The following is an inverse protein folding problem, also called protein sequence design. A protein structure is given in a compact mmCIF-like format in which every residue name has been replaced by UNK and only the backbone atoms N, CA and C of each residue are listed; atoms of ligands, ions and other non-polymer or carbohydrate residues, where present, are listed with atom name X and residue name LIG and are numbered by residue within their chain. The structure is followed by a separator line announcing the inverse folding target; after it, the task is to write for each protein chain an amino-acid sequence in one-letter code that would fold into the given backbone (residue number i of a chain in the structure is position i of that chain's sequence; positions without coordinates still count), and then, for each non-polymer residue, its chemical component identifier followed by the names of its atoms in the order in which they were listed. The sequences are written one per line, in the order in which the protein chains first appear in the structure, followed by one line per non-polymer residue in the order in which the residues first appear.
data_IF_138828571456
#
_entry.id   IF_138828571456
#
_cell.length_a   1.000
_cell.length_b   1.000
_cell.length_c   1.000
_cell.angle_alpha   90.00
_cell.angle_beta   90.00
_cell.angle_gamma   90.00
#
_symmetry.space_group_name_H-M   'P 1'
#
loop_
_entity.id
_entity.type
_entity.pdbx_description
1 polymer ?
#
# COMPACT_ATOMS: atom_id res chain seq x y z
N UNK A 1 14.51 -18.48 5.15
CA UNK A 1 13.70 -17.45 4.37
C UNK A 1 14.35 -17.01 3.36
N UNK A 2 14.48 -17.15 2.06
CA UNK A 2 14.88 -16.52 0.90
C UNK A 2 14.75 -15.11 0.82
N UNK A 3 15.43 -14.26 0.80
CA UNK A 3 15.55 -12.62 0.43
C UNK A 3 14.73 -12.50 -1.20
N UNK A 4 14.29 -11.62 -0.83
CA UNK A 4 13.88 -11.09 -2.73
C UNK A 4 14.42 -11.38 -3.65
N UNK A 5 14.45 -12.21 -4.47
CA UNK A 5 15.31 -12.59 -5.45
C UNK A 5 14.58 -12.64 -6.66
N UNK A 6 14.82 -11.42 -7.57
CA UNK A 6 14.37 -11.12 -9.10
C UNK A 6 14.98 -12.49 -9.79
N UNK A 7 14.44 -13.82 -10.17
CA UNK A 7 14.76 -14.57 -11.03
C UNK A 7 14.27 -14.01 -12.10
N UNK A 8 15.57 -13.88 -13.30
CA UNK A 8 15.05 -13.38 -14.30
C UNK A 8 14.31 -14.45 -15.33
N UNK A 9 13.61 -14.18 -16.14
CA UNK A 9 12.92 -14.86 -17.75
C UNK A 9 13.65 -15.32 -18.02
N UNK A 10 13.67 -17.04 -18.06
CA UNK A 10 14.43 -17.92 -18.52
C UNK A 10 13.29 -18.73 -18.96
N UNK A 11 13.60 -18.72 -20.96
CA UNK A 11 12.36 -19.54 -21.31
C UNK A 11 12.42 -21.07 -20.78
N UNK A 12 11.99 -22.52 -21.35
CA UNK A 12 11.85 -23.71 -20.90
C UNK A 12 10.80 -24.17 -21.36
N UNK A 13 10.85 -25.22 -22.61
CA UNK A 13 9.89 -25.90 -23.08
C UNK A 13 9.26 -26.94 -21.92
N UNK A 14 8.05 -27.36 -22.62
CA UNK A 14 7.37 -28.85 -21.97
C UNK A 14 8.33 -29.52 -21.70
N UNK A 15 7.31 -30.27 -20.77
CA UNK A 15 7.61 -32.10 -20.85
C UNK A 15 6.09 -31.90 -20.21
N UNK A 16 5.94 -32.91 -21.26
CA UNK A 16 3.97 -33.76 -21.15
C UNK A 16 4.17 -35.22 -19.87
N UNK A 17 2.85 -35.14 -19.71
CA UNK A 17 1.89 -36.23 -19.23
C UNK A 17 3.09 -37.62 -19.12
N UNK A 18 2.79 -37.90 -17.99
CA UNK A 18 2.05 -39.33 -17.53
C UNK A 18 1.39 -39.73 -16.32
N UNK A 19 0.50 -40.17 -15.54
CA UNK A 19 0.30 -40.83 -14.45
C UNK A 19 -0.66 -41.03 -14.41
N UNK A 20 -1.77 -40.82 -15.03
CA UNK A 20 -2.97 -41.80 -14.10
C UNK A 20 -4.04 -42.74 -14.69
N UNK A 21 -3.68 -43.68 -13.98
CA UNK A 21 -4.42 -44.81 -14.62
C UNK A 21 -5.60 -45.34 -12.74
N UNK A 22 -6.48 -45.57 -13.13
CA UNK A 22 -7.40 -47.11 -12.36
C UNK A 22 -6.90 -47.08 -10.93
N UNK A 23 -7.93 -46.74 -9.91
CA UNK A 23 -8.80 -47.81 -8.96
C UNK A 23 -10.05 -47.04 -9.45
N UNK A 24 -10.88 -48.09 -10.35
CA UNK A 24 -12.44 -48.39 -9.98
C UNK A 24 -12.17 -49.44 -9.16
N UNK A 25 -13.28 -49.08 -7.90
CA UNK A 25 -14.13 -50.59 -7.28
C UNK A 25 -14.78 -49.85 -6.44
N UNK A 26 -16.04 -50.15 -6.59
CA UNK A 26 -17.38 -50.68 -6.01
C UNK A 26 -17.67 -50.04 -5.46
N UNK A 27 -19.37 -49.81 -5.16
CA UNK A 27 -20.56 -49.31 -4.86
C UNK A 27 -21.33 -50.51 -3.52
N UNK A 28 -21.39 -50.59 -2.20
CA UNK A 28 -21.89 -51.07 -1.57
C UNK A 28 -22.46 -49.87 -0.83
N UNK A 29 -24.82 -49.53 -0.97
CA UNK A 29 -25.11 -48.79 -0.20
C UNK A 29 -25.31 -49.30 1.28
N UNK A 30 -25.22 -48.42 2.10
CA UNK A 30 -25.50 -48.87 3.62
C UNK A 30 -25.90 -47.59 3.67
N UNK A 31 -27.16 -47.31 4.04
CA UNK A 31 -27.78 -45.90 5.35
C UNK A 31 -27.67 -46.35 6.36
N UNK A 32 -26.56 -45.38 6.35
CA UNK A 32 -26.31 -44.73 7.87
C UNK A 32 -26.80 -43.84 8.68
N UNK A 33 -28.39 -44.12 8.82
CA UNK A 33 -28.87 -43.39 9.17
C UNK A 33 -27.88 -41.85 10.45
N UNK A 34 -27.50 -41.03 10.09
CA UNK A 34 -26.88 -40.19 11.23
C UNK A 34 -27.61 -39.35 11.89
N UNK A 35 -27.70 -39.51 13.58
CA UNK A 35 -28.38 -38.87 14.04
C UNK A 35 -28.55 -37.42 13.99
N UNK A 36 -29.76 -36.70 13.75
CA UNK A 36 -29.65 -35.21 13.77
C UNK A 36 -28.81 -34.46 14.64
N UNK A 37 -27.68 -34.03 14.38
CA UNK A 37 -27.13 -33.08 15.30
C UNK A 37 -27.18 -31.54 15.08
N UNK A 38 -28.54 -31.32 15.62
CA UNK A 38 -28.55 -29.47 15.21
C UNK A 38 -27.62 -28.76 15.94
N UNK A 39 -26.77 -28.68 14.43
CA UNK A 39 -25.50 -27.98 14.79
C UNK A 39 -25.99 -26.31 15.48
N UNK A 40 -26.11 -26.49 16.54
CA UNK A 40 -25.63 -24.72 17.84
C UNK A 40 -24.46 -24.58 16.54
N UNK A 41 -24.90 -23.48 16.02
CA UNK A 41 -23.82 -22.40 15.61
C UNK A 41 -23.64 -21.39 16.99
N UNK A 42 -22.61 -22.09 17.62
CA UNK A 42 -22.14 -21.18 18.14
C UNK A 42 -21.89 -19.52 17.82
N UNK A 43 -22.81 -18.75 18.02
CA UNK A 43 -22.66 -17.30 17.94
C UNK A 43 -21.31 -16.75 18.70
N UNK A 44 -20.12 -17.36 18.09
CA UNK A 44 -18.86 -16.79 18.78
C UNK A 44 -18.76 -15.36 18.84
N UNK A 45 -19.30 -15.28 20.36
CA UNK A 45 -19.77 -13.65 20.49
C UNK A 45 -17.59 -13.00 20.15
N UNK A 46 -17.39 -11.92 19.40
CA UNK A 46 -16.29 -10.98 19.21
C UNK A 46 -16.07 -10.48 20.08
N UNK A 47 -14.22 -11.19 20.54
CA UNK A 47 -13.44 -10.48 21.56
C UNK A 47 -13.13 -9.48 21.79
N UNK A 48 -12.51 -8.50 22.65
CA UNK A 48 -11.83 -7.18 22.27
C UNK A 48 -10.51 -7.89 23.40
N UNK A 49 -9.39 -8.16 23.13
CA UNK A 49 -7.88 -8.06 23.23
C UNK A 49 -7.28 -6.47 23.91
N UNK A 50 -6.99 -6.28 24.77
CA UNK A 50 -6.20 -5.12 25.17
C UNK A 50 -4.70 -5.47 25.50
N UNK A 51 -3.61 -4.49 24.92
CA UNK A 51 -2.06 -4.49 25.01
C UNK A 51 -1.88 -3.09 25.89
N UNK A 52 -1.00 -3.37 26.25
CA UNK A 52 0.02 -1.91 27.21
C UNK A 52 1.10 -2.37 27.11
N UNK A 53 1.99 -1.80 26.82
CA UNK A 53 3.70 -1.66 26.79
C UNK A 53 4.05 -2.16 28.05
N UNK A 54 3.17 -1.72 29.06
CA UNK A 54 3.53 -1.94 30.52
C UNK A 54 2.60 -3.58 31.32
N UNK A 55 2.15 -3.90 30.16
CA UNK A 55 1.55 -5.25 30.66
C UNK A 55 1.96 -6.57 30.93
N UNK A 56 1.67 -7.63 31.07
CA UNK A 56 1.95 -9.06 31.16
C UNK A 56 1.26 -10.23 30.24
N UNK A 57 2.06 -10.69 29.30
CA UNK A 57 1.49 -12.06 28.54
C UNK A 57 1.01 -13.16 29.27
N UNK A 58 1.23 -13.08 30.26
CA UNK A 58 0.11 -14.28 31.34
C UNK A 58 -1.04 -13.63 31.77
N UNK A 59 -1.05 -12.61 31.54
CA UNK A 59 -2.73 -11.73 31.50
C UNK A 59 -3.36 -12.39 30.70
N UNK A 60 -4.88 -12.21 31.31
CA UNK A 60 -6.18 -12.75 30.40
C UNK A 60 -6.38 -11.77 28.83
N UNK A 61 -6.20 -10.93 29.24
CA UNK A 61 -6.12 -9.30 28.03
C UNK A 61 -7.50 -8.93 27.87
N UNK A 62 -8.38 -8.99 28.80
CA UNK A 62 -9.72 -8.59 28.22
C UNK A 62 -10.13 -7.92 29.04
N UNK A 63 -9.36 -7.02 29.90
CA UNK A 63 -9.40 -5.24 29.91
C UNK A 63 -8.42 -4.95 30.35
N UNK A 64 -8.62 -3.36 29.94
CA UNK A 64 -7.23 -2.82 30.36
C UNK A 64 -6.04 -2.73 31.24
N UNK A 65 -6.87 -3.74 32.76
CA UNK A 65 -6.04 -3.14 34.13
C UNK A 65 -5.31 -4.98 33.73
N UNK A 66 -5.69 -5.94 32.68
CA UNK A 66 -5.30 -7.22 32.94
C UNK A 66 -5.04 -7.35 31.22
N UNK A 67 -4.30 -6.25 30.76
CA UNK A 67 -3.47 -5.60 29.53
C UNK A 67 -2.43 -7.00 29.17
N UNK A 68 -2.27 -7.78 27.76
CA UNK A 68 -1.16 -7.81 27.05
C UNK A 68 0.04 -7.28 27.15
N UNK A 69 1.38 -7.53 27.47
CA UNK A 69 2.69 -7.24 26.79
C UNK A 69 3.00 -6.64 25.60
N UNK A 70 2.79 -7.75 24.71
CA UNK A 70 2.93 -7.65 23.50
C UNK A 70 1.76 -8.04 22.38
N UNK A 71 2.19 -6.72 21.35
CA UNK A 71 0.81 -7.01 20.39
C UNK A 71 0.63 -8.52 19.90
N UNK A 72 1.46 -9.59 19.73
CA UNK A 72 1.62 -10.51 18.83
C UNK A 72 1.15 -11.66 19.80
N UNK A 73 1.00 -11.62 21.26
CA UNK A 73 0.18 -12.00 22.13
C UNK A 73 -1.40 -12.49 21.94
N UNK A 74 -1.75 -11.06 21.36
CA UNK A 74 -3.19 -10.81 21.71
C UNK A 74 -3.35 -11.44 20.04
N UNK A 75 -2.42 -11.24 19.29
CA UNK A 75 -2.52 -11.94 17.43
C UNK A 75 -2.86 -13.15 17.22
N UNK A 76 -2.39 -14.02 18.47
CA UNK A 76 -1.79 -15.24 18.04
C UNK A 76 -3.02 -16.17 18.82
N UNK A 77 -4.24 -15.44 19.67
CA UNK A 77 -5.49 -15.56 20.24
C UNK A 77 -6.17 -15.13 19.12
N UNK A 78 -6.17 -14.04 18.62
CA UNK A 78 -7.55 -13.47 17.95
C UNK A 78 -8.04 -14.45 16.97
N UNK A 79 -9.28 -14.70 16.79
CA UNK A 79 -10.66 -15.84 15.88
C UNK A 79 -11.45 -14.85 15.30
N UNK A 80 -12.22 -14.72 13.99
CA UNK A 80 -12.52 -14.03 13.22
C UNK A 80 -13.93 -12.67 13.90
N UNK A 81 -13.93 -11.66 13.99
CA UNK A 81 -14.75 -10.64 14.53
C UNK A 81 -13.83 -10.29 15.95
N UNK A 82 -12.75 -10.44 16.10
CA UNK A 82 -11.78 -9.82 17.46
C UNK A 82 -11.42 -8.59 17.01
N UNK A 83 -11.32 -7.64 18.00
CA UNK A 83 -10.62 -6.83 18.20
C UNK A 83 -9.22 -6.18 19.35
N UNK A 84 -8.38 -6.10 18.47
CA UNK A 84 -6.73 -6.00 19.41
C UNK A 84 -6.79 -4.00 20.02
N UNK A 85 -7.34 -4.01 20.84
CA UNK A 85 -7.08 -2.49 20.99
C UNK A 85 -5.74 -2.18 21.76
N UNK A 86 -4.69 -1.25 21.08
CA UNK A 86 -3.69 -1.66 21.29
C UNK A 86 -3.36 0.38 22.36
N UNK A 87 -2.70 0.31 23.66
CA UNK A 87 -2.52 1.49 24.40
C UNK A 87 -1.35 2.15 24.03
N UNK A 88 -0.95 3.37 24.42
CA UNK A 88 -0.17 3.95 23.84
C UNK A 88 1.22 3.42 24.72
N UNK A 89 2.08 3.58 24.55
CA UNK A 89 3.50 2.70 24.17
C UNK A 89 4.31 2.60 23.56
N UNK A 90 5.48 1.84 23.62
CA UNK A 90 6.52 1.50 22.26
C UNK A 90 6.60 0.01 22.55
N UNK A 91 6.15 -0.11 21.40
CA UNK A 91 5.92 -1.92 21.22
C UNK A 91 7.39 -2.24 19.90
N UNK A 92 8.20 -3.23 20.59
CA UNK A 92 9.53 -3.34 19.61
C UNK A 92 9.36 -5.03 19.62
N UNK A 93 10.19 -5.30 17.83
CA UNK A 93 10.24 -6.61 17.89
C UNK A 93 11.50 -7.40 19.16
N UNK A 94 10.82 -8.60 19.30
CA UNK A 94 12.19 -9.33 20.45
C UNK A 94 13.35 -9.95 19.31
N UNK A 95 14.05 -10.03 19.64
CA UNK A 95 15.52 -10.50 19.23
C UNK A 95 15.58 -11.31 18.27
N UNK A 96 14.79 -12.19 18.16
CA UNK A 96 14.98 -13.53 17.30
C UNK A 96 13.59 -13.32 16.50
N UNK A 97 13.14 -12.45 16.31
CA UNK A 97 11.69 -12.27 15.48
C UNK A 97 11.55 -11.32 14.30
N UNK A 98 11.32 -11.86 13.38
CA UNK A 98 11.42 -10.90 12.16
C UNK A 98 10.51 -9.65 11.68
N UNK A 99 9.99 -9.60 12.74
CA UNK A 99 8.69 -8.69 12.53
C UNK A 99 7.56 -8.10 14.48
N UNK A 100 7.64 -7.37 14.67
CA UNK A 100 6.98 -7.06 15.92
C UNK A 100 5.65 -7.24 16.08
N UNK A 101 4.68 -7.86 14.72
CA UNK A 101 3.56 -8.10 14.42
C UNK A 101 3.50 -9.17 12.94
N UNK A 102 3.44 -10.05 13.68
CA UNK A 102 2.84 -11.15 12.61
C UNK A 102 1.74 -11.88 12.60
N UNK A 103 1.08 -11.60 11.70
CA UNK A 103 -0.14 -11.46 11.83
C UNK A 103 -0.80 -13.00 11.16
N UNK A 104 -1.22 -13.85 11.47
CA UNK A 104 -1.39 -15.43 11.09
C UNK A 104 -2.59 -16.12 10.88
N UNK A 105 -3.45 -15.33 11.33
CA UNK A 105 -5.00 -15.25 11.29
C UNK A 105 -6.01 -14.68 10.35
N UNK A 106 -6.89 -15.34 10.09
CA UNK A 106 -7.96 -14.43 9.35
C UNK A 106 -8.99 -14.41 9.71
N UNK A 107 -9.65 -13.15 9.51
CA UNK A 107 -11.02 -12.74 9.51
C UNK A 107 -12.01 -13.78 8.70
N UNK A 108 -12.98 -13.43 8.77
CA UNK A 108 -14.33 -13.87 7.46
C UNK A 108 -15.19 -12.52 6.73
N UNK A 109 -15.59 -12.60 5.67
CA UNK A 109 -16.14 -11.04 5.36
C UNK A 109 -16.86 -10.55 5.78
N UNK A 110 -17.66 -11.49 6.80
CA UNK A 110 -18.55 -10.76 7.75
C UNK A 110 -17.69 -10.76 9.68
N UNK A 111 -16.98 -10.97 9.58
CA UNK A 111 -16.27 -11.08 10.81
C UNK A 111 -14.45 -10.82 11.05
N UNK A 112 -14.52 -9.03 10.59
CA UNK A 112 -12.82 -9.07 10.05
C UNK A 112 -12.34 -8.81 11.87
N UNK A 113 -11.05 -9.28 11.63
CA UNK A 113 -10.00 -8.96 12.79
C UNK A 113 -9.32 -8.13 12.39
N UNK A 114 -9.75 -7.21 13.79
CA UNK A 114 -9.15 -5.55 13.60
C UNK A 114 -7.99 -5.32 14.99
N UNK A 115 -7.22 -4.38 14.18
CA UNK A 115 -5.78 -4.46 15.11
C UNK A 115 -5.37 -2.57 15.15
N UNK A 116 -5.87 -2.06 16.39
CA UNK A 116 -6.69 -0.58 16.26
C UNK A 116 -6.07 -0.05 17.20
N UNK A 117 -5.78 1.12 17.16
CA UNK A 117 -5.42 2.12 18.55
C UNK A 117 -6.18 1.81 19.67
N UNK A 118 -6.18 2.61 20.62
CA UNK A 118 -7.45 2.60 21.44
C UNK A 118 -7.78 3.93 21.61
N UNK A 119 -8.84 4.11 21.69
CA UNK A 119 -9.72 5.66 21.59
C UNK A 119 -8.64 6.72 22.38
N UNK A 120 -8.45 7.55 21.35
CA UNK A 120 -7.24 8.84 22.22
C UNK A 120 -5.35 8.84 22.02
N UNK A 121 -5.46 7.22 22.22
CA UNK A 121 -4.16 6.76 22.04
C UNK A 121 -3.07 6.64 20.53
N UNK A 122 -2.04 6.81 21.05
CA UNK A 122 -1.17 6.55 19.62
C UNK A 122 -0.01 5.80 19.65
N UNK A 123 -0.44 4.29 19.10
CA UNK A 123 1.01 3.31 19.84
C UNK A 123 2.12 3.30 18.81
N UNK A 124 2.88 2.66 19.28
CA UNK A 124 3.99 3.14 18.55
C UNK A 124 4.92 1.77 18.21
N UNK A 125 4.83 0.95 17.32
CA UNK A 125 5.49 0.04 16.86
C UNK A 125 6.77 0.39 16.06
N UNK A 126 8.14 0.00 16.78
CA UNK A 126 9.05 0.31 16.41
C UNK A 126 9.94 -0.94 16.02
N UNK A 127 10.48 -1.17 14.92
CA UNK A 127 11.24 -1.94 14.34
C UNK A 127 12.68 -1.24 13.87
N UNK A 128 13.50 -2.39 13.92
CA UNK A 128 15.06 -2.56 13.19
C UNK A 128 15.25 -4.12 12.77
N UNK A 129 14.17 -4.62 12.06
CA UNK A 129 14.44 -6.42 11.35
C UNK A 129 13.20 -6.39 10.06
N UNK A 130 13.11 -7.17 9.46
CA UNK A 130 12.60 -7.20 8.50
C UNK A 130 10.95 -6.51 8.07
N UNK A 131 10.05 -6.23 9.16
CA UNK A 131 8.67 -5.10 9.26
C UNK A 131 8.46 -4.92 10.54
N UNK A 132 7.58 -3.73 10.33
CA UNK A 132 7.23 -3.50 12.20
C UNK A 132 5.38 -4.37 11.71
N UNK A 133 5.04 -4.34 11.00
CA UNK A 133 3.74 -5.64 10.94
C UNK A 133 4.01 -6.43 9.75
N UNK A 134 3.59 -7.55 9.43
CA UNK A 134 3.48 -8.41 8.36
C UNK A 134 2.49 -9.32 8.40
N UNK A 135 1.63 -9.38 6.90
CA UNK A 135 0.53 -10.18 6.81
C UNK A 135 1.28 -11.22 5.50
N UNK A 136 1.23 -12.88 5.77
CA UNK A 136 1.45 -13.42 4.75
C UNK A 136 0.79 -14.66 4.60
N UNK A 137 1.10 -15.50 3.52
CA UNK A 137 0.69 -17.05 3.66
C UNK A 137 -1.11 -17.18 3.65
N UNK A 138 -1.88 -16.16 3.22
CA UNK A 138 -3.03 -16.04 3.05
C UNK A 138 -3.98 -15.35 3.73
N UNK A 139 -3.60 -15.06 4.54
CA UNK A 139 -4.19 -14.27 5.45
C UNK A 139 -5.37 -13.53 4.90
N UNK A 140 -6.32 -12.76 5.30
CA UNK A 140 -7.33 -12.60 4.82
C UNK A 140 -8.36 -11.58 6.18
N UNK A 141 -9.30 -10.68 5.40
CA UNK A 141 -10.55 -9.87 6.35
C UNK A 141 -9.66 -9.14 7.67
N UNK A 142 -8.52 -8.64 7.87
CA UNK A 142 -7.88 -8.03 8.61
C UNK A 142 -8.11 -6.42 8.48
N UNK A 143 -8.49 -5.77 9.42
CA UNK A 143 -8.00 -4.53 9.56
C UNK A 143 -6.95 -3.37 10.50
N UNK A 144 -5.94 -2.97 10.12
CA UNK A 144 -4.50 -2.28 11.02
C UNK A 144 -5.17 -0.63 10.59
N UNK A 145 -5.41 0.18 11.83
CA UNK A 145 -5.98 1.13 12.06
C UNK A 145 -5.28 1.98 13.17
N UNK A 146 -4.69 2.96 12.80
CA UNK A 146 -4.81 3.85 13.67
C UNK A 146 -2.97 4.11 14.81
N UNK A 147 -2.27 3.23 13.80
CA UNK A 147 -0.68 2.72 14.54
C UNK A 147 0.12 3.67 14.09
N UNK A 148 1.27 4.32 14.62
CA UNK A 148 2.39 4.61 14.20
C UNK A 148 3.50 3.63 14.21
N UNK A 149 4.18 3.22 12.74
CA UNK A 149 4.96 2.49 12.87
C UNK A 149 6.35 2.95 11.97
N UNK A 150 7.32 2.55 13.00
CA UNK A 150 8.55 3.05 12.88
C UNK A 150 9.66 2.34 12.15
N UNK A 151 10.65 2.19 12.12
CA UNK A 151 11.43 1.88 11.14
C UNK A 151 13.20 2.30 11.65
N UNK A 152 13.98 2.04 11.89
CA UNK A 152 15.39 2.62 12.23
C UNK A 152 16.11 2.87 11.30
N UNK A 153 16.03 3.62 10.26
CA UNK A 153 16.83 4.50 9.09
C UNK A 153 17.48 5.60 10.02
N UNK A 154 16.88 6.48 11.07
CA UNK A 154 17.60 7.07 12.41
C UNK A 154 19.03 7.25 12.76
N UNK A 155 18.96 5.13 12.83
CA UNK A 155 19.87 4.99 13.33
C UNK A 155 20.76 4.05 12.01
N UNK A 156 21.14 4.02 11.23
CA UNK A 156 21.33 3.89 9.80
C UNK A 156 21.87 4.77 9.32
N UNK A 157 23.62 4.75 9.44
CA UNK A 157 24.17 5.63 8.59
C UNK A 157 23.81 4.98 6.68
N UNK A 158 24.22 6.45 6.16
CA UNK A 158 24.12 5.98 3.91
C UNK A 158 25.71 5.28 4.39
N UNK A 159 26.80 5.79 4.64
CA UNK A 159 28.13 4.99 4.79
C UNK A 159 27.85 3.57 4.86
N UNK A 160 27.30 2.97 6.00
CA UNK A 160 27.00 1.61 6.16
C UNK A 160 26.24 0.89 5.67
N UNK A 161 25.05 1.98 4.89
CA UNK A 161 24.05 1.30 3.90
C UNK A 161 24.61 0.87 2.39
N UNK A 162 25.64 1.59 2.03
CA UNK A 162 26.23 1.66 1.11
C UNK A 162 27.09 0.46 1.15
N UNK A 163 27.88 -0.13 1.94
CA UNK A 163 28.97 -1.40 2.40
C UNK A 163 27.47 -2.61 2.97
N UNK A 164 26.62 -2.42 2.90
CA UNK A 164 25.47 -3.50 2.81
C UNK A 164 24.56 -3.57 1.86
N UNK A 165 24.80 -2.83 0.65
CA UNK A 165 24.10 -3.28 -0.06
C UNK A 165 23.63 -4.12 -1.41
N UNK A 166 25.17 -5.29 -0.81
CA UNK A 166 24.94 -6.81 -1.27
C UNK A 166 24.53 -7.81 -0.54
N UNK A 167 24.04 -6.92 0.37
CA UNK A 167 24.06 -7.89 1.49
C UNK A 167 22.49 -8.04 1.87
N UNK A 168 21.68 -8.65 1.10
CA UNK A 168 20.58 -8.90 0.93
C UNK A 168 19.51 -9.74 2.24
N UNK A 169 20.60 -10.04 3.29
CA UNK A 169 19.79 -11.04 4.15
C UNK A 169 20.07 -9.59 5.36
N UNK A 170 20.06 -8.56 5.33
CA UNK A 170 20.23 -7.46 6.37
C UNK A 170 18.87 -7.04 6.97
N UNK A 171 18.06 -7.05 7.61
CA UNK A 171 16.84 -6.17 8.12
C UNK A 171 17.15 -4.82 8.20
N UNK A 172 18.28 -4.27 8.58
CA UNK A 172 18.49 -3.34 9.01
C UNK A 172 18.47 -2.14 8.14
N UNK A 173 19.13 -2.42 6.65
CA UNK A 173 18.71 -1.82 5.83
C UNK A 173 17.82 -1.89 4.67
N UNK A 174 16.98 -3.30 4.88
CA UNK A 174 16.02 -3.79 3.64
C UNK A 174 14.74 -3.70 4.51
N UNK A 175 14.68 -3.42 5.51
CA UNK A 175 13.04 -3.23 6.70
C UNK A 175 12.08 -2.44 6.34
N UNK A 176 11.12 -3.44 5.91
CA UNK A 176 10.01 -2.53 5.71
C UNK A 176 8.60 -1.57 6.71
N UNK A 177 8.41 -1.39 6.94
CA UNK A 177 7.23 -1.05 7.83
C UNK A 177 6.01 -1.80 7.98
N UNK A 178 4.98 -1.82 7.07
CA UNK A 178 4.14 -2.88 6.69
C UNK A 178 4.20 -3.23 5.57
N UNK A 179 4.19 -4.94 5.63
CA UNK A 179 4.41 -5.56 4.72
C UNK A 179 3.18 -6.78 4.64
N UNK A 180 2.98 -6.44 3.44
CA UNK A 180 1.96 -7.84 2.94
C UNK A 180 2.34 -8.46 1.81
N UNK A 181 2.37 -9.88 2.33
CA UNK A 181 3.10 -10.62 1.44
C UNK A 181 2.42 -11.57 1.06
N UNK A 182 1.58 -11.57 -0.52
CA UNK A 182 0.89 -12.61 -1.11
C UNK A 182 1.34 -13.94 -1.85
N UNK A 183 3.03 -13.86 -2.28
CA UNK A 183 3.69 -14.14 -2.89
C UNK A 183 3.33 -16.12 -2.70
N UNK A 184 3.69 -16.83 -1.62
CA UNK A 184 3.18 -18.16 -1.55
C UNK A 184 1.60 -18.43 -1.61
N UNK A 185 0.75 -17.42 -0.96
CA UNK A 185 -0.83 -17.54 -1.26
C UNK A 185 -1.24 -16.01 -0.90
N UNK A 186 -2.10 -16.20 -1.83
CA UNK A 186 -2.73 -14.45 -2.18
C UNK A 186 -3.47 -13.71 -0.86
N UNK A 187 -2.83 -12.45 -0.15
CA UNK A 187 -3.74 -12.23 0.80
C UNK A 187 -4.53 -11.34 0.32
N UNK A 188 -5.77 -11.45 1.00
CA UNK A 188 -6.57 -10.29 0.95
C UNK A 188 -7.68 -9.66 1.28
N UNK A 189 -8.06 -9.10 1.41
CA UNK A 189 -9.24 -8.18 1.99
C UNK A 189 -8.38 -7.88 3.45
N UNK A 190 -7.75 -7.00 2.89
CA UNK A 190 -6.85 -6.03 3.87
C UNK A 190 -7.23 -4.26 3.96
N UNK A 191 -7.33 -4.18 5.36
CA UNK A 191 -7.55 -2.81 5.21
C UNK A 191 -5.98 -2.22 6.25
N UNK A 192 -5.77 -0.72 5.89
CA UNK A 192 -4.81 -0.40 6.20
C UNK A 192 -4.89 1.29 6.24
N UNK A 193 -5.86 1.26 7.50
CA UNK A 193 -6.34 2.86 7.85
C UNK A 193 -6.01 3.81 8.63
N UNK A 194 -5.37 5.09 8.51
CA UNK A 194 -5.15 6.20 9.55
C UNK A 194 -3.89 5.74 10.07
N UNK A 195 -2.72 5.51 9.64
CA UNK A 195 -1.89 4.69 10.17
C UNK A 195 -0.96 6.37 9.80
N UNK A 196 0.11 6.45 10.60
CA UNK A 196 1.66 7.14 10.64
C UNK A 196 2.71 6.15 10.41
N UNK A 197 3.13 6.38 9.05
CA UNK A 197 4.43 5.26 8.59
C UNK A 197 5.64 5.98 8.49
N UNK A 198 6.95 5.33 9.06
CA UNK A 198 8.09 6.58 8.54
C UNK A 198 9.31 5.98 9.28
N UNK A 199 10.02 6.37 8.66
CA UNK A 199 11.59 5.71 9.27
C UNK A 199 11.96 4.36 8.73
N UNK A 200 11.23 4.01 7.62
CA UNK A 200 12.15 2.59 7.20
C UNK A 200 13.03 2.22 5.92
N UNK A 201 13.85 1.96 5.95
CA UNK A 201 14.47 1.52 5.52
C UNK A 201 14.11 1.13 3.55
N UNK A 202 14.01 0.33 4.00
CA UNK A 202 12.59 -0.22 2.81
C UNK A 202 11.63 0.44 2.68
N UNK A 203 10.25 -0.32 2.11
CA UNK A 203 9.35 0.59 1.62
C UNK A 203 8.46 1.10 2.96
N UNK A 204 7.67 2.27 3.05
CA UNK A 204 6.60 1.97 4.48
C UNK A 204 5.30 1.39 4.39
N UNK A 205 4.88 1.16 3.04
CA UNK A 205 3.84 0.06 2.92
C UNK A 205 3.54 -0.44 1.82
N UNK A 206 4.06 -1.74 1.77
CA UNK A 206 4.71 -2.42 0.49
C UNK A 206 3.62 -3.73 0.42
N UNK A 207 2.75 -3.76 -0.60
CA UNK A 207 1.50 -4.70 -1.03
C UNK A 207 2.29 -5.48 -2.30
N UNK A 208 2.38 -6.62 -1.67
CA UNK A 208 2.95 -7.77 -2.76
C UNK A 208 1.82 -8.73 -3.34
N UNK A 209 1.49 -9.07 -4.42
CA UNK A 209 0.76 -10.08 -4.55
C UNK A 209 -0.36 -11.05 -4.09
N UNK A 210 -1.18 -8.97 -4.03
CA UNK A 210 -2.25 -9.53 -2.60
C UNK A 210 -3.67 -8.74 -3.89
N UNK A 211 -4.80 -9.01 -3.07
CA UNK A 211 -6.02 -8.50 -3.62
C UNK A 211 -7.05 -7.70 -2.80
N UNK A 212 -7.36 -7.22 -3.29
CA UNK A 212 -8.90 -6.32 -2.43
C UNK A 212 -7.91 -5.70 -0.87
N UNK A 213 -6.77 -4.69 -1.43
CA UNK A 213 -6.00 -4.10 0.29
C UNK A 213 -6.66 -2.91 -0.54
N UNK A 214 -7.23 -2.40 0.87
CA UNK A 214 -7.48 -0.51 0.94
C UNK A 214 -6.09 0.02 1.93
N UNK A 215 -5.41 0.92 1.42
CA UNK A 215 -5.10 1.84 2.03
C UNK A 215 -5.27 3.19 2.10
N UNK A 216 -5.90 3.80 3.26
CA UNK A 216 -6.58 4.59 2.95
C UNK A 216 -6.67 5.73 4.06
N UNK A 217 -5.86 6.68 4.31
CA UNK A 217 -5.74 8.31 5.09
C UNK A 217 -4.44 7.73 5.88
N UNK A 218 -3.61 7.14 5.03
CA UNK A 218 -2.22 7.44 5.80
C UNK A 218 -1.39 8.43 5.70
N UNK A 219 -0.24 8.52 6.72
CA UNK A 219 0.51 8.93 6.49
C UNK A 219 1.79 8.68 6.63
N UNK A 220 2.44 8.78 5.21
CA UNK A 220 4.10 7.73 4.49
C UNK A 220 4.97 9.20 4.51
N UNK A 221 5.98 9.01 5.49
CA UNK A 221 7.47 9.58 4.83
C UNK A 221 8.60 9.26 4.99
N UNK A 222 9.76 9.72 4.82
CA UNK A 222 10.94 9.45 5.12
C UNK A 222 11.48 7.45 5.19
N UNK A 223 10.94 7.21 4.15
CA UNK A 223 10.85 5.83 3.82
C UNK A 223 11.55 5.65 2.59
N UNK A 224 11.86 4.15 2.31
CA UNK A 224 12.82 3.75 0.82
C UNK A 224 14.30 3.94 0.77
N UNK A 225 14.71 4.70 2.04
CA UNK A 225 15.87 5.29 2.05
C UNK A 225 17.89 4.45 1.68
N UNK A 226 17.62 3.20 1.94
CA UNK A 226 18.53 2.00 1.89
C UNK A 226 18.30 0.69 1.42
N UNK A 227 17.31 0.57 1.30
CA UNK A 227 17.21 -0.88 0.56
C UNK A 227 16.92 -1.12 -1.22
N UNK A 228 18.13 -1.64 -1.85
CA UNK A 228 18.32 -1.76 -2.70
C UNK A 228 17.35 -2.50 -4.11
N UNK A 229 16.04 -2.88 -2.91
CA UNK A 229 14.98 -3.74 -4.02
C UNK A 229 14.30 -2.18 -4.41
N UNK A 230 14.43 -1.16 -4.27
CA UNK A 230 13.51 0.11 -5.58
C UNK A 230 12.16 -0.20 -4.74
N UNK A 231 11.82 0.68 -3.45
CA UNK A 231 10.83 0.92 -2.58
C UNK A 231 10.09 2.09 -3.28
N UNK A 232 9.04 2.47 -2.52
CA UNK A 232 8.17 3.78 -2.70
C UNK A 232 7.77 3.49 -1.66
N UNK A 233 7.37 5.09 -1.08
CA UNK A 233 6.27 5.21 -0.19
C UNK A 233 5.69 4.10 0.46
N UNK A 234 4.57 3.77 -0.82
CA UNK A 234 3.31 3.05 -1.02
C UNK A 234 3.97 2.39 -2.10
N UNK A 235 3.55 0.93 -1.79
CA UNK A 235 3.88 0.49 -3.32
C UNK A 235 2.90 -1.29 -3.34
N UNK A 236 2.61 -1.26 -4.68
CA UNK A 236 1.60 -1.99 -4.54
C UNK A 236 1.99 -3.00 -5.98
N UNK A 237 2.79 -4.10 -5.39
CA UNK A 237 3.41 -4.99 -7.04
C UNK A 237 3.21 -6.48 -6.90
N UNK A 238 3.13 -6.52 -8.31
CA UNK A 238 2.49 -8.10 -8.81
C UNK A 238 0.97 -8.13 -8.11
N UNK A 239 0.11 -7.27 -8.09
CA UNK A 239 -0.66 -7.54 -8.02
C UNK A 239 -1.33 -9.10 -8.57
N UNK A 240 -2.40 -9.78 -7.31
CA UNK A 240 -2.43 -11.23 -8.12
C UNK A 240 -4.34 -11.51 -7.44
N UNK A 241 -5.52 -11.86 -8.40
CA UNK A 241 -6.82 -11.86 -8.49
C UNK A 241 -6.82 -13.03 -7.40
N UNK A 242 -7.79 -12.37 -6.50
CA UNK A 242 -7.84 -13.67 -5.61
C UNK A 242 -9.54 -14.28 -6.30
N UNK A 243 -10.22 -13.73 -6.98
CA UNK A 243 -11.72 -13.80 -7.75
C UNK A 243 -11.67 -13.32 -8.88
N UNK A 244 -12.37 -13.36 -9.97
CA UNK A 244 -13.16 -12.80 -11.27
C UNK A 244 -13.88 -11.39 -11.15
N UNK A 245 -13.90 -10.70 -10.08
CA UNK A 245 -13.95 -9.61 -10.38
C UNK A 245 -13.21 -8.75 -10.96
N UNK A 246 -13.43 -7.56 -11.92
CA UNK A 246 -13.15 -6.61 -12.71
C UNK A 246 -13.24 -5.37 -12.14
N UNK A 247 -14.08 -5.06 -11.25
CA UNK A 247 -14.43 -3.51 -11.03
C UNK A 247 -13.29 -3.57 -9.80
N UNK A 248 -13.52 -2.32 -8.98
CA UNK A 248 -11.82 -2.10 -8.04
C UNK A 248 -11.77 -2.75 -7.07
N UNK A 249 -10.51 -3.24 -6.65
CA UNK A 249 -10.55 -4.08 -5.95
C UNK A 249 -9.42 -3.70 -4.67
N UNK A 250 -8.10 -2.89 -5.71
CA UNK A 250 -7.62 -1.88 -4.70
C UNK A 250 -8.31 -0.54 -4.49
N UNK A 251 -7.95 0.26 -3.26
CA UNK A 251 -7.73 1.56 -2.98
C UNK A 251 -6.43 2.31 -2.33
N UNK A 252 -5.83 2.96 -3.10
CA UNK A 252 -5.00 3.61 -2.22
C UNK A 252 -5.50 4.91 -2.59
N UNK A 253 -6.07 5.69 -1.03
CA UNK A 253 -6.63 6.96 -0.97
C UNK A 253 -6.52 7.77 0.31
N UNK A 254 -6.70 9.04 -0.50
CA UNK A 254 -6.69 10.27 1.13
C UNK A 254 -5.06 10.03 1.87
N UNK A 255 -3.92 9.48 0.74
CA UNK A 255 -3.05 9.06 1.99
C UNK A 255 -2.10 10.77 1.42
N UNK A 256 -1.20 10.61 2.58
CA UNK A 256 -0.29 12.02 2.71
C UNK A 256 1.19 11.58 2.29
N UNK A 257 2.11 11.31 1.36
CA UNK A 257 3.00 10.54 0.67
C UNK A 257 4.25 11.40 0.78
N UNK A 258 5.05 11.31 1.65
CA UNK A 258 6.55 12.76 1.28
C UNK A 258 7.18 12.46 1.89
N UNK A 259 8.66 12.93 1.40
CA UNK A 259 10.15 12.74 1.68
C UNK A 259 10.74 11.44 1.15
N UNK A 260 10.08 10.39 1.01
CA UNK A 260 10.27 9.28 0.56
C UNK A 260 11.56 9.25 -0.58
N UNK A 261 12.45 8.32 -0.50
CA UNK A 261 13.92 8.66 -1.03
C UNK A 261 14.63 7.40 -1.65
N UNK A 262 15.08 7.26 -2.35
CA UNK A 262 16.41 6.27 -2.19
C UNK A 262 17.60 6.80 -2.39
N UNK A 263 18.75 6.37 -2.11
CA UNK A 263 20.56 6.44 -1.53
C UNK A 263 21.21 5.94 -2.19
N UNK A 264 20.27 4.06 -2.27
CA UNK A 264 21.31 2.79 -2.52
C UNK A 264 20.53 2.20 -3.94
N UNK A 265 21.34 2.13 -4.62
CA UNK A 265 21.45 1.74 -6.16
C UNK A 265 20.56 0.50 -5.89
N UNK A 266 19.64 0.48 -7.52
CA UNK A 266 18.69 -1.10 -7.02
C UNK A 266 19.84 -2.08 -7.55
N UNK A 267 19.29 -3.49 -7.11
CA UNK A 267 20.33 -4.41 -7.74
C UNK A 267 19.65 -4.74 -8.87
N UNK A 268 18.54 -4.64 -9.60
CA UNK A 268 18.40 -4.67 -11.05
C UNK A 268 18.63 -3.66 -11.70
N UNK A 269 18.40 -2.44 -11.44
CA UNK A 269 18.89 -1.33 -12.51
C UNK A 269 20.30 -0.71 -12.37
N UNK A 270 21.19 -1.37 -11.52
CA UNK A 270 22.44 -0.93 -10.97
C UNK A 270 22.49 0.71 -10.58
N UNK A 271 21.14 1.19 -10.63
CA UNK A 271 21.27 3.11 -10.23
C UNK A 271 20.22 3.06 -9.17
N UNK A 272 20.11 4.45 -8.99
CA UNK A 272 18.82 4.95 -8.08
C UNK A 272 17.74 4.79 -9.59
N UNK A 273 16.58 4.91 -9.35
CA UNK A 273 15.45 4.47 -9.96
C UNK A 273 13.93 4.41 -9.28
N UNK A 274 14.03 4.46 -7.99
CA UNK A 274 12.78 4.62 -6.89
C UNK A 274 13.01 5.52 -5.85
N UNK A 275 12.24 5.59 -4.64
CA UNK A 275 11.84 6.46 -3.85
C UNK A 275 10.59 7.59 -4.02
N UNK A 276 10.00 7.00 -5.10
CA UNK A 276 8.72 7.60 -5.01
C UNK A 276 7.68 7.66 -4.15
N UNK A 277 6.91 8.31 -4.01
CA UNK A 277 5.78 8.14 -3.32
C UNK A 277 4.37 7.02 -3.78
N UNK A 278 4.13 6.99 -4.32
CA UNK A 278 3.14 5.90 -4.86
C UNK A 278 3.16 5.22 -5.62
N UNK A 279 3.10 4.17 -6.03
CA UNK A 279 3.40 3.34 -7.28
C UNK A 279 2.37 1.88 -7.17
N UNK A 280 1.90 1.53 -8.38
CA UNK A 280 1.16 0.57 -8.78
C UNK A 280 2.25 0.01 -9.84
N UNK A 281 2.79 -1.41 -9.85
CA UNK A 281 3.94 -1.93 -10.25
C UNK A 281 3.83 -3.30 -11.23
N UNK A 282 4.18 -3.42 -12.31
CA UNK A 282 4.61 -5.21 -12.67
C UNK A 282 3.00 -5.92 -12.46
N UNK A 283 2.02 -5.13 -12.64
CA UNK A 283 0.85 -5.98 -12.67
C UNK A 283 0.39 -6.76 -13.83
N UNK A 284 1.18 -6.39 -14.97
CA UNK A 284 1.25 -7.22 -15.84
C UNK A 284 1.47 -9.13 -16.43
N UNK A 285 2.78 -8.55 -15.78
CA UNK A 285 3.24 -10.10 -14.74
C UNK A 285 2.95 -11.05 -14.23
N UNK A 286 1.65 -11.08 -13.80
CA UNK A 286 1.19 -11.97 -12.44
C UNK A 286 0.80 -12.70 -13.18
N UNK A 287 0.36 -13.96 -12.44
CA UNK A 287 0.01 -15.21 -12.80
C UNK A 287 -1.41 -15.27 -13.18
N UNK A 288 -1.70 -15.99 -14.32
CA UNK A 288 -2.77 -16.31 -14.90
C UNK A 288 -3.02 -14.74 -16.21
N UNK A 289 -2.46 -14.09 -16.70
CA UNK A 289 -1.93 -13.42 -17.60
C UNK A 289 -2.34 -12.03 -17.25
N UNK A 290 -2.27 -11.65 -15.80
CA UNK A 290 -1.98 -10.36 -15.36
C UNK A 290 -3.07 -9.93 -14.23
N UNK A 291 -3.06 -8.90 -14.00
CA UNK A 291 -4.02 -8.83 -13.04
C UNK A 291 -5.04 -7.76 -13.19
N UNK A 292 -6.78 -8.66 -13.53
CA UNK A 292 -7.85 -8.23 -13.80
C UNK A 292 -8.66 -7.31 -13.24
N UNK A 293 -8.47 -7.25 -11.91
CA UNK A 293 -9.35 -6.32 -11.52
C UNK A 293 -8.56 -4.92 -11.07
N UNK A 294 -8.99 -3.85 -10.74
CA UNK A 294 -8.71 -2.28 -11.10
C UNK A 294 -8.58 -1.66 -9.76
N UNK A 295 -7.75 -0.78 -9.90
CA UNK A 295 -7.09 0.20 -8.76
C UNK A 295 -7.67 1.14 -8.58
N UNK A 296 -7.74 1.83 -7.92
CA UNK A 296 -8.04 3.40 -7.93
C UNK A 296 -7.60 3.83 -6.72
N UNK A 297 -6.55 4.98 -7.25
CA UNK A 297 -5.98 6.04 -6.51
C UNK A 297 -6.28 7.19 -6.62
N UNK A 298 -6.73 7.88 -5.45
CA UNK A 298 -7.81 8.58 -5.34
C UNK A 298 -7.52 9.80 -4.04
N UNK A 299 -7.35 11.30 -4.07
CA UNK A 299 -7.53 12.20 -3.33
C UNK A 299 -6.00 11.92 -2.47
N UNK A 300 -5.01 11.40 -2.87
CA UNK A 300 -3.72 11.62 -2.32
C UNK A 300 -2.97 12.56 -2.30
N UNK A 301 -2.27 13.14 -1.52
CA UNK A 301 -1.48 13.86 -1.20
C UNK A 301 0.03 13.54 -1.88
N UNK A 302 1.01 13.72 -2.80
CA UNK A 302 2.20 13.44 -2.68
C UNK A 302 3.52 14.31 -3.00
N UNK A 303 3.90 14.68 -2.22
CA UNK A 303 5.72 15.69 -2.56
C UNK A 303 6.32 15.29 -2.10
N UNK A 304 7.52 15.82 -2.53
CA UNK A 304 8.87 15.81 -1.86
C UNK A 304 9.48 14.93 -1.84
N UNK A 305 9.04 13.74 -2.95
CA UNK A 305 9.83 12.43 -2.99
C UNK A 305 10.93 12.41 -3.48
N UNK A 306 11.94 11.63 -3.88
CA UNK A 306 13.23 11.24 -4.39
C UNK A 306 12.64 11.08 -6.12
N UNK A 307 11.50 10.01 -6.37
CA UNK A 307 10.99 9.31 -7.50
C UNK A 307 10.23 10.41 -8.10
N UNK A 308 9.25 9.74 -8.68
CA UNK A 308 7.46 10.67 -8.66
C UNK A 308 6.44 10.61 -7.83
N UNK A 309 5.91 11.21 -7.82
CA UNK A 309 4.48 11.25 -6.95
C UNK A 309 3.80 10.26 -6.79
N UNK A 310 3.31 9.84 -8.34
CA UNK A 310 2.56 8.51 -8.82
C UNK A 310 2.54 8.30 -9.35
N UNK A 311 3.28 7.03 -9.71
CA UNK A 311 3.02 6.36 -11.49
C UNK A 311 2.59 4.97 -10.75
N UNK A 312 1.78 4.28 -12.29
CA UNK A 312 1.37 3.32 -12.71
C UNK A 312 2.83 2.39 -13.76
N UNK A 313 3.06 1.37 -13.72
CA UNK A 313 4.34 1.00 -14.31
C UNK A 313 4.11 -0.40 -14.66
N UNK A 314 4.29 -0.62 -15.89
CA UNK A 314 4.13 -2.18 -16.14
C UNK A 314 2.56 -2.74 -15.44
N UNK A 315 1.51 -1.97 -15.67
CA UNK A 315 0.26 -2.12 -14.84
C UNK A 315 -0.77 -1.86 -15.66
N UNK A 316 -2.18 -2.81 -15.30
CA UNK A 316 -3.39 -2.70 -15.84
C UNK A 316 -4.72 -2.13 -15.23
N UNK A 317 -5.42 -1.68 -16.39
CA UNK A 317 -6.54 -1.06 -14.82
C UNK A 317 -6.42 -0.56 -14.04
N UNK A 318 -5.50 1.14 -14.05
CA UNK A 318 -5.56 1.80 -13.15
C UNK A 318 -5.45 3.05 -13.31
N UNK A 319 -6.60 3.58 -12.56
CA UNK A 319 -7.49 5.31 -12.11
C UNK A 319 -6.67 5.78 -11.18
N UNK A 320 -5.81 7.12 -11.84
CA UNK A 320 -5.32 8.01 -11.09
C UNK A 320 -6.63 9.37 -11.25
N UNK A 321 -6.85 9.57 -10.12
CA UNK A 321 -8.07 10.60 -9.46
C UNK A 321 -8.06 11.30 -8.94
N UNK A 322 -7.72 12.64 -8.64
CA UNK A 322 -8.30 14.02 -7.88
C UNK A 322 -6.82 13.97 -7.01
N UNK A 323 -5.73 13.47 -6.99
CA UNK A 323 -4.74 13.67 -6.58
C UNK A 323 -3.65 14.88 -6.72
N UNK A 324 -3.34 15.14 -5.46
CA UNK A 324 -2.01 16.40 -6.22
C UNK A 324 -0.42 16.26 -5.65
N UNK A 325 -0.02 16.08 -6.90
CA UNK A 325 1.69 15.77 -6.92
C UNK A 325 2.34 17.07 -7.21
N UNK A 326 3.17 17.16 -5.89
CA UNK A 326 3.99 18.82 -5.86
C UNK A 326 5.02 18.62 -5.29
N UNK A 327 6.06 18.95 -6.39
CA UNK A 327 7.54 19.14 -5.86
C UNK A 327 8.10 17.87 -5.79
N UNK A 328 7.59 16.93 -6.30
CA UNK A 328 8.68 15.02 -6.68
C UNK A 328 9.71 15.22 -7.32
N UNK A 329 10.32 14.11 -7.62
CA UNK A 329 11.57 13.56 -7.98
C UNK A 329 12.84 14.71 -7.74
N UNK A 330 12.62 14.60 -6.64
CA UNK A 330 14.20 15.64 -5.63
C UNK A 330 15.29 14.91 -5.73
N UNK A 331 15.58 13.67 -6.01
CA UNK A 331 16.76 12.80 -6.55
C UNK A 331 17.34 13.08 -7.47
N UNK A 332 18.94 13.94 -7.95
CA UNK A 332 18.96 14.04 -9.43
C UNK A 332 19.38 13.22 -10.07
N UNK A 333 19.71 11.69 -9.70
CA UNK A 333 19.94 10.94 -10.88
C UNK A 333 18.44 10.43 -11.68
N UNK A 334 17.22 11.41 -11.11
CA UNK A 334 16.00 11.13 -11.69
C UNK A 334 15.17 11.86 -12.46
N UNK A 335 14.24 11.88 -13.50
CA UNK A 335 13.64 12.99 -14.00
C UNK A 335 12.95 13.55 -12.93
N UNK A 336 12.09 14.83 -13.22
CA UNK A 336 11.65 15.78 -12.18
C UNK A 336 9.86 15.22 -12.68
N UNK A 337 9.56 14.32 -13.23
CA UNK A 337 8.32 13.83 -13.41
C UNK A 337 7.66 13.32 -12.18
N UNK A 338 6.18 14.49 -12.22
CA UNK A 338 5.73 13.91 -11.00
C UNK A 338 4.70 13.17 -11.20
N UNK A 339 3.90 12.93 -12.31
CA UNK A 339 3.35 11.28 -12.02
C UNK A 339 3.14 11.23 -13.47
N UNK A 340 3.23 10.04 -13.64
CA UNK A 340 3.39 8.82 -14.74
C UNK A 340 2.96 7.68 -15.23
N UNK A 341 2.50 7.34 -15.98
CA UNK A 341 2.11 5.74 -16.92
C UNK A 341 3.27 5.47 -17.72
N UNK A 342 3.75 3.98 -17.30
CA UNK A 342 4.71 3.48 -18.17
C UNK A 342 4.36 1.83 -18.25
N UNK A 343 4.81 1.48 -19.92
CA UNK A 343 4.33 -0.17 -20.16
C UNK A 343 2.87 -0.22 -19.61
N UNK A 344 2.15 0.74 -19.48
CA UNK A 344 1.30 0.07 -18.68
C UNK A 344 0.00 0.12 -19.50
N UNK A 345 -0.98 -0.59 -19.36
CA UNK A 345 -2.73 -0.73 -20.28
C UNK A 345 -3.88 -0.50 -19.75
N UNK A 346 -4.47 0.81 -20.10
CA UNK A 346 -5.72 0.49 -19.36
C UNK A 346 -5.86 1.64 -18.40
N UNK A 347 -5.09 2.57 -18.52
CA UNK A 347 -5.17 4.00 -17.50
C UNK A 347 -5.67 4.86 -17.98
N UNK A 348 -6.46 5.68 -16.78
CA UNK A 348 -6.95 7.14 -16.43
C UNK A 348 -6.72 7.78 -15.82
N UNK A 349 -5.82 8.93 -16.06
CA UNK A 349 -5.39 10.26 -15.08
C UNK A 349 -5.92 11.48 -15.06
N UNK A 350 -7.34 11.61 -14.72
CA UNK A 350 -8.46 12.46 -14.60
C UNK A 350 -8.02 13.32 -12.96
N UNK A 351 -8.40 14.78 -13.35
CA UNK A 351 -8.44 15.39 -12.43
C UNK A 351 -7.39 15.55 -11.53
N UNK A 352 -5.74 15.07 -11.96
CA UNK A 352 -5.15 15.97 -11.14
C UNK A 352 -4.40 16.95 -10.71
N UNK A 353 -3.63 17.96 -9.76
CA UNK A 353 -2.84 18.47 -10.00
C UNK A 353 -1.82 18.37 -9.58
N UNK A 354 -1.00 18.57 -10.85
CA UNK A 354 0.54 17.97 -11.24
C UNK A 354 1.35 19.14 -11.58
N UNK A 355 2.31 19.76 -10.14
CA UNK A 355 2.61 20.40 -10.04
C UNK A 355 4.08 20.49 -9.92
N UNK A 356 4.80 20.65 -11.03
CA UNK A 356 6.36 19.98 -10.60
C UNK A 356 7.01 21.66 -10.56
N UNK A 357 8.82 21.48 -11.19
CA UNK A 357 9.40 22.87 -11.22
C UNK A 357 9.32 23.22 -12.44
N UNK A 358 9.39 24.72 -12.32
CA UNK A 358 9.43 25.70 -13.68
C UNK A 358 10.17 24.75 -14.63
N UNK A 359 9.85 24.94 -16.05
CA UNK A 359 10.72 24.76 -17.28
C UNK A 359 10.77 22.88 -17.22
N UNK A 360 10.36 22.70 -16.18
CA UNK A 360 10.11 20.47 -16.18
C UNK A 360 9.30 19.88 -16.56
N UNK A 361 10.16 19.05 -17.30
CA UNK A 361 9.07 17.62 -17.63
C UNK A 361 7.92 17.35 -16.02
N UNK A 362 6.81 17.36 -16.46
CA UNK A 362 5.53 17.12 -15.32
C UNK A 362 5.44 15.70 -15.46
N UNK A 363 5.20 15.37 -16.50
CA UNK A 363 4.30 14.58 -16.67
C UNK A 363 4.67 13.54 -17.66
N UNK A 364 5.10 12.09 -17.66
CA UNK A 364 5.54 11.24 -18.90
C UNK A 364 4.65 9.88 -19.45
N UNK A 365 4.66 9.29 -20.94
CA UNK A 365 3.56 8.28 -21.30
C UNK A 365 4.61 7.63 -22.02
N UNK A 366 4.93 6.46 -21.72
CA UNK A 366 6.26 5.68 -21.82
C UNK A 366 5.46 4.23 -22.72
N UNK A 367 5.48 3.74 -23.93
CA UNK A 367 5.37 2.95 -24.68
C UNK A 367 3.63 2.06 -23.92
N UNK A 368 2.92 3.15 -23.52
CA UNK A 368 1.48 2.61 -22.81
C UNK A 368 0.52 2.47 -24.01
N UNK A 369 -0.61 1.73 -23.20
CA UNK A 369 -1.88 0.84 -24.68
C UNK A 369 -2.93 1.91 -23.61
N UNK A 370 -3.64 2.36 -24.41
CA UNK A 370 -5.05 3.05 -23.91
C UNK A 370 -5.07 4.03 -22.92
N UNK A 371 -3.90 4.84 -22.81
CA UNK A 371 -3.86 5.73 -21.46
C UNK A 371 -4.15 6.75 -21.69
N UNK A 372 -4.91 7.10 -20.66
CA UNK A 372 -5.52 8.67 -21.01
C UNK A 372 -5.60 9.56 -19.79
N UNK A 373 -4.85 10.92 -20.21
CA UNK A 373 -4.74 11.96 -19.35
C UNK A 373 -5.68 12.58 -19.90
N UNK A 374 -6.51 13.74 -18.83
CA UNK A 374 -8.01 14.57 -19.44
C UNK A 374 -8.11 15.43 -17.81
N UNK A 375 -8.33 16.35 -18.41
CA UNK A 375 -9.03 17.14 -16.75
C UNK A 375 -7.55 17.36 -16.06
N UNK A 376 -6.46 17.22 -15.84
CA UNK A 376 -5.98 17.81 -15.36
C UNK A 376 -5.42 19.32 -14.94
N UNK A 377 -4.76 19.71 -13.69
CA UNK A 377 -4.12 21.06 -13.71
C UNK A 377 -2.89 20.87 -13.43
N UNK A 378 -2.13 21.74 -14.72
CA UNK A 378 -0.65 21.86 -14.96
C UNK A 378 -0.63 23.65 -14.49
N UNK A 379 0.83 24.31 -13.71
CA UNK A 379 0.77 25.25 -13.65
C UNK A 379 1.29 25.76 -14.83
N UNK A 380 1.08 26.99 -14.62
CA UNK A 380 1.89 28.29 -16.00
C UNK A 380 3.59 27.70 -15.75
N UNK A 381 3.94 27.41 -17.30
CA UNK A 381 5.15 27.29 -17.16
C UNK A 381 6.14 25.97 -17.22
N UNK A 382 5.05 24.95 -16.63
CA UNK A 382 5.22 23.49 -16.54
C UNK A 382 5.05 22.95 -18.11
N UNK A 383 6.13 21.85 -17.99
CA UNK A 383 6.28 21.42 -19.54
C UNK A 383 5.42 19.96 -19.65
N UNK A 384 4.20 20.02 -19.73
CA UNK A 384 3.48 18.72 -19.79
C UNK A 384 3.23 18.09 -21.77
N UNK A 385 4.46 16.82 -21.68
CA UNK A 385 4.38 16.19 -22.66
C UNK A 385 3.08 15.37 -22.83
N UNK A 386 2.03 15.14 -22.37
CA UNK A 386 0.94 14.58 -22.45
C UNK A 386 -0.44 15.44 -22.31
N UNK A 387 -1.30 15.49 -22.60
CA UNK A 387 -2.64 15.80 -21.88
C UNK A 387 -4.09 15.69 -23.17
N UNK A 388 -4.97 15.93 -21.89
CA UNK A 388 -5.95 16.22 -22.76
C UNK A 388 -6.90 17.15 -23.16
N UNK A 389 -7.93 17.14 -23.92
CA UNK A 389 -8.60 18.83 -23.90
C UNK A 389 -8.98 19.33 -23.31
N UNK A 390 -9.34 19.09 -22.25
CA UNK A 390 -10.09 19.38 -20.91
C UNK A 390 -8.84 20.07 -20.16
N UNK A 391 -7.85 19.73 -20.26
CA UNK A 391 -6.47 20.40 -18.86
C UNK A 391 -6.71 21.81 -18.77
N UNK A 392 -6.05 21.84 -17.67
CA UNK A 392 -6.50 23.23 -17.04
C UNK A 392 -4.82 23.76 -16.66
N UNK A 393 -4.48 25.08 -17.64
CA UNK A 393 -3.19 25.73 -17.15
C UNK A 393 -3.80 26.87 -16.01
N UNK A 394 -3.34 26.77 -14.97
CA UNK A 394 -3.40 27.81 -14.17
C UNK A 394 -3.01 27.71 -12.79
N UNK A 395 -2.48 28.72 -11.79
CA UNK A 395 -2.26 28.88 -10.42
C UNK A 395 -3.05 27.99 -9.32
N UNK A 396 -2.91 26.78 -9.30
CA UNK A 396 -3.46 26.38 -8.10
C UNK A 396 -3.73 26.57 -6.43
N UNK A 397 -3.32 27.91 -6.53
CA UNK A 397 -3.30 28.77 -5.22
C UNK A 397 -3.40 27.92 -4.07
N UNK A 398 -2.14 27.28 -3.84
CA UNK A 398 -2.29 26.12 -2.12
C UNK A 398 -2.35 27.15 -1.05
N UNK A 399 -2.61 27.08 -0.08
CA UNK A 399 -2.64 27.95 1.26
C UNK A 399 -1.16 28.31 1.30
N UNK A 400 -0.41 27.05 1.89
CA UNK A 400 0.80 26.80 2.42
C UNK A 400 1.48 25.59 1.72
N UNK A 401 2.11 25.60 0.85
CA UNK A 401 2.69 24.30 -0.31
C UNK A 401 3.84 23.58 0.85
N UNK A 402 4.52 24.67 1.03
CA UNK A 402 5.76 24.93 1.86
C UNK A 402 5.61 23.81 3.46
N UNK A 403 4.53 24.17 3.94
CA UNK A 403 4.10 23.16 4.98
C UNK A 403 3.16 21.97 5.20
N UNK A 404 3.31 21.87 3.75
CA UNK A 404 1.96 21.10 3.53
C UNK A 404 1.16 20.89 3.28
N UNK A 405 0.60 22.22 3.22
CA UNK A 405 -0.63 22.61 3.20
C UNK A 405 -1.62 22.76 1.91
N UNK A 406 -1.56 21.79 0.97
CA UNK A 406 -2.28 21.75 -0.20
C UNK A 406 -3.47 21.61 -0.02
N UNK A 407 -4.62 22.62 0.74
CA UNK A 407 -5.96 23.16 0.18
C UNK A 407 -6.13 24.16 -0.42
N UNK A 408 -6.70 24.84 -1.41
CA UNK A 408 -6.94 25.79 -2.40
C UNK A 408 -7.94 26.82 -1.82
N UNK A 409 -6.87 28.10 -2.30
CA UNK A 409 -7.47 29.19 -2.05
C UNK A 409 -9.22 29.33 -2.72
N UNK A 410 -10.01 30.30 -2.70
CA UNK A 410 -11.17 30.54 -3.36
C UNK A 410 -11.21 30.75 -5.05
N UNK A 411 -9.54 31.48 -5.38
CA UNK A 411 -9.30 31.67 -6.49
C UNK A 411 -8.55 30.78 -7.90
N UNK A 412 -8.81 29.53 -6.82
CA UNK A 412 -7.81 28.74 -7.57
C UNK A 412 -8.29 27.99 -9.22
N UNK A 413 -7.10 27.89 -9.86
CA UNK A 413 -8.08 27.57 -11.40
C UNK A 413 -7.93 26.23 -11.47
N UNK A 414 -8.47 25.35 -9.87
CA UNK A 414 -8.61 23.93 -10.18
C UNK A 414 -10.59 23.73 -9.81
N UNK A 415 -10.88 24.79 -9.22
CA UNK A 415 -12.18 24.85 -8.47
C UNK A 415 -13.34 24.65 -9.96
N UNK A 416 -14.08 23.65 -9.97
CA UNK A 416 -15.40 22.99 -10.43
C UNK A 416 -14.48 23.36 -11.54
N UNK A 417 -13.49 22.08 -12.40
CA UNK A 417 -12.77 22.53 -13.48
C UNK A 417 -12.80 20.81 -13.66
N UNK A 418 -13.33 20.27 -12.43
CA UNK A 418 -13.01 18.48 -12.45
C UNK A 418 -14.04 17.73 -13.62
N UNK A 419 -13.74 16.81 -13.89
CA UNK A 419 -14.86 15.80 -14.38
C UNK A 419 -15.36 15.27 -13.51
N UNK A 420 -16.36 15.04 -13.34
CA UNK A 420 -17.43 14.14 -12.55
C UNK A 420 -17.25 12.23 -12.23
N UNK A 421 -15.97 12.04 -10.98
CA UNK A 421 -15.57 10.86 -11.09
C UNK A 421 -17.01 10.14 -9.96
N UNK A 422 -17.80 9.08 -10.80
CA UNK A 422 -18.94 8.85 -9.54
C UNK A 422 -17.78 7.84 -8.28
N UNK A 423 -17.08 7.20 -8.68
CA UNK A 423 -15.98 6.43 -7.51
C UNK A 423 -15.36 7.22 -6.71
N UNK A 424 -15.25 8.83 -6.71
CA UNK A 424 -14.67 9.85 -5.74
C UNK A 424 -16.31 10.73 -5.42
N UNK A 425 -16.77 10.32 -4.01
CA UNK A 425 -18.16 10.80 -3.56
C UNK A 425 -17.48 12.19 -2.69
N UNK A 426 -15.92 12.36 -2.04
CA UNK A 426 -15.47 12.94 -1.53
C UNK A 426 -14.15 13.61 -1.65
N UNK A 427 -13.64 14.32 -1.23
CA UNK A 427 -12.69 14.95 -1.03
C UNK A 427 -11.01 14.30 -0.29
N UNK A 428 -9.86 14.85 0.14
CA UNK A 428 -9.05 14.19 0.84
C UNK A 428 -9.87 14.38 2.26
N UNK A 429 -10.38 15.72 2.88
CA UNK A 429 -10.46 15.89 3.90
C UNK A 429 -12.10 15.13 4.47
N UNK A 430 -12.60 14.47 3.78
CA UNK A 430 -14.05 14.17 3.90
C UNK A 430 -15.41 14.71 3.19
N UNK A 431 -14.75 16.12 3.00
CA UNK A 431 -15.88 17.10 2.25
C UNK A 431 -16.59 16.36 0.84
N UNK A 432 -18.16 16.36 0.46
CA UNK A 432 -18.53 15.91 -0.08
C UNK A 432 -18.18 16.56 -1.83
N UNK A 433 -18.50 16.00 -2.57
CA UNK A 433 -17.68 16.19 -4.16
C UNK A 433 -19.18 16.46 -5.07
N UNK A 434 -19.84 17.71 -5.13
CA UNK A 434 -20.85 17.33 -5.56
C UNK A 434 -20.54 17.15 -7.06
N UNK A 435 -21.87 16.77 -7.92
CA UNK A 435 -21.50 16.39 -9.55
C UNK A 435 -21.37 17.25 -10.33
N UNK A 436 -21.75 18.48 -10.41
CA UNK A 436 -22.15 20.06 -10.67
C UNK A 436 -20.98 20.69 -10.62
N UNK A 437 -20.18 20.58 -9.60
CA UNK A 437 -18.89 21.50 -8.83
C UNK A 437 -17.74 20.91 -8.61
N UNK A 438 -17.37 19.76 -9.61
CA UNK A 438 -15.87 18.79 -9.30
C UNK A 438 -14.56 19.67 -9.75
N UNK A 439 -14.07 19.63 -8.37
CA UNK A 439 -12.68 20.30 -8.53
C UNK A 439 -11.44 19.17 -8.89
N UNK A 440 -10.56 19.97 -9.23
CA UNK A 440 -9.09 19.33 -9.43
C UNK A 440 -8.90 19.07 -8.78
N UNK A 441 -8.22 17.93 -7.87
CA UNK A 441 -7.05 18.31 -7.09
C UNK A 441 -7.60 17.13 -5.50
N UNK A 442 -6.85 16.93 -4.92
CA UNK A 442 -7.30 16.30 -3.88
C UNK A 442 -8.48 16.63 -2.98
N UNK A 443 -8.16 18.37 -3.08
CA UNK A 443 -9.21 18.95 -2.13
C UNK A 443 -10.23 19.63 -2.87
N UNK A 444 -11.90 19.85 -2.50
CA UNK A 444 -13.05 20.30 -3.17
C UNK A 444 -13.34 21.59 -2.36
#
# INVERSE_FOLDING_TARGET
MLPWALTGLVQGKAITESLFKDVRRSSTDQKMQLPNRKLISQVSTATTYYVSATGNDRNGGRTTSSAFKTIQRAADLTKPGDTVMIMNGEYKNEPDRGTVLGIKRSGTAKAWIKFQAYPGHSPKIKHNTWSGISLADGVSYIEINGLEVIGNTASVTRAYALSQQYKLSNPLTNGNCILIDGRKRTVHHINILNNKVHNCPGGGIAVVAADYVKADNNTVFNTSWYSPYGNSGISFFLNADYDNNRGYKHFITNNRVYNNRQYIRTLSSKRISDGGGIIVDSSQGGKNGGYKGRTLIANNISYNNGGQGIIAHESNHVDIVNNTVYGNGQSPELSKVQLAAGYSNDVKIYNNIIHGFPGQQVNKNMRNKNVIYDYNLYPKGAVSVVGGIHDVVGDPQFINPSAGDFRLRSKSAAINKGYYWKDVKTDHAGKPRPANKFTIGAYQ
#
